data_IF_419776052981
#
_entry.id   IF_419776052981
#
_cell.length_a   1.000
_cell.length_b   1.000
_cell.length_c   1.000
_cell.angle_alpha   90.00
_cell.angle_beta   90.00
_cell.angle_gamma   90.00
#
_symmetry.space_group_name_H-M   'P 1'
#
loop_
_entity.id
_entity.type
_entity.pdbx_description
1 polymer ?
#
# COMPACT_ATOMS: atom_id res chain seq x y z
N UNK A 1 -8.23 -25.58 -4.04
CA UNK A 1 -8.07 -24.11 -5.09
C UNK A 1 -8.00 -23.34 -4.09
N UNK A 2 -6.29 -22.29 -4.97
CA UNK A 2 -6.35 -21.06 -4.27
C UNK A 2 -7.63 -20.36 -4.76
N UNK A 3 -8.17 -19.51 -3.49
CA UNK A 3 -9.04 -18.26 -4.34
C UNK A 3 -8.37 -17.18 -4.78
N UNK A 4 -9.13 -16.93 -5.68
CA UNK A 4 -9.03 -15.37 -6.77
C UNK A 4 -9.87 -14.03 -6.37
N UNK A 5 -9.26 -13.30 -6.54
CA UNK A 5 -9.98 -12.07 -6.40
C UNK A 5 -10.91 -11.68 -7.26
N UNK A 6 -12.03 -11.90 -7.52
CA UNK A 6 -12.88 -11.30 -8.60
C UNK A 6 -12.88 -10.01 -8.51
N UNK A 7 -13.10 -9.51 -10.18
CA UNK A 7 -12.86 -7.47 -10.35
C UNK A 7 -13.93 -6.88 -9.67
N UNK A 8 -14.97 -7.50 -9.19
CA UNK A 8 -15.88 -7.42 -8.16
C UNK A 8 -15.50 -6.42 -7.12
N UNK A 9 -14.80 -7.42 -6.45
CA UNK A 9 -13.65 -7.72 -5.01
C UNK A 9 -12.77 -6.52 -4.79
N UNK A 10 -12.45 -5.78 -5.84
CA UNK A 10 -11.45 -5.25 -5.86
C UNK A 10 -11.45 -3.42 -5.59
N UNK A 11 -12.44 -2.53 -5.55
CA UNK A 11 -12.79 -1.65 -5.15
C UNK A 11 -13.36 -1.71 -3.75
N UNK A 12 -14.42 -2.66 -3.31
CA UNK A 12 -14.56 -3.18 -1.89
C UNK A 12 -13.07 -3.51 -1.15
N UNK A 13 -12.26 -4.28 -1.51
CA UNK A 13 -11.15 -4.17 -0.81
C UNK A 13 -10.19 -3.41 -0.42
N UNK A 14 -10.07 -2.28 -1.86
CA UNK A 14 -9.26 -0.55 -1.78
C UNK A 14 -9.95 0.26 -0.66
N UNK A 15 -11.23 -0.07 -0.93
CA UNK A 15 -12.07 0.93 0.03
C UNK A 15 -11.46 0.42 1.84
N UNK A 16 -12.07 -0.67 1.86
CA UNK A 16 -11.85 -1.55 3.37
C UNK A 16 -9.73 -1.10 3.70
N UNK A 17 -9.29 -1.56 2.64
CA UNK A 17 -7.75 -0.51 3.31
C UNK A 17 -7.54 0.45 3.65
N UNK A 18 -8.18 1.70 2.67
CA UNK A 18 -8.03 3.16 2.92
C UNK A 18 -9.04 3.47 4.37
N UNK A 19 -10.12 2.61 4.62
CA UNK A 19 -10.23 2.55 6.20
C UNK A 19 -9.75 1.77 7.19
N UNK A 20 -9.02 0.58 6.97
CA UNK A 20 -8.44 -0.05 8.24
C UNK A 20 -7.13 0.34 8.38
N UNK A 21 -5.90 0.77 7.43
CA UNK A 21 -4.97 1.44 7.17
C UNK A 21 -4.73 2.56 7.34
N UNK A 22 -5.93 3.50 6.70
CA UNK A 22 -5.90 4.82 7.09
C UNK A 22 -4.87 5.50 6.75
N UNK A 23 -4.42 5.01 5.73
CA UNK A 23 -3.64 5.82 4.43
C UNK A 23 -2.72 6.85 4.94
N UNK A 24 -0.99 6.93 5.32
CA UNK A 24 -0.15 7.73 5.15
C UNK A 24 -0.62 8.68 3.87
N UNK A 25 -0.42 10.42 3.82
CA UNK A 25 -0.52 11.06 2.71
C UNK A 25 -2.05 11.53 2.02
N UNK A 26 -2.05 11.78 1.14
CA UNK A 26 -3.47 12.02 -0.02
C UNK A 26 -3.73 10.89 -0.98
N UNK A 27 -4.60 10.24 -0.54
CA UNK A 27 -5.11 8.97 -1.53
C UNK A 27 -4.64 8.99 -3.13
N UNK A 28 -5.22 10.56 -3.29
CA UNK A 28 -4.83 10.85 -4.80
C UNK A 28 -3.66 10.68 -5.11
N UNK A 29 -2.48 10.72 -4.76
CA UNK A 29 -1.19 10.80 -4.84
C UNK A 29 -0.46 9.53 -4.54
N UNK A 30 -0.79 8.95 -3.84
CA UNK A 30 -0.37 7.16 -2.86
C UNK A 30 -0.69 6.49 -3.53
N UNK A 31 -1.73 6.40 -3.67
CA UNK A 31 -3.02 5.16 -3.89
C UNK A 31 -2.33 4.45 -6.33
N UNK A 32 -2.27 5.35 -7.05
CA UNK A 32 -2.06 5.24 -8.08
C UNK A 32 -0.44 5.19 -8.36
N UNK A 33 -0.07 5.16 -7.46
CA UNK A 33 1.63 4.37 -7.54
C UNK A 33 1.74 3.31 -6.88
N UNK A 34 0.99 3.47 -5.68
CA UNK A 34 0.78 1.40 -5.16
C UNK A 34 0.33 0.46 -5.64
N UNK A 35 -1.11 1.29 -6.65
CA UNK A 35 -1.70 -0.27 -7.76
C UNK A 35 -0.51 -0.40 -8.53
N UNK A 36 0.02 0.79 -9.54
CA UNK A 36 1.08 0.33 -10.21
C UNK A 36 1.77 -0.76 -9.44
N UNK A 37 2.52 -0.74 -8.57
CA UNK A 37 3.95 -1.35 -7.88
C UNK A 37 2.98 -3.16 -7.82
N UNK A 38 2.07 -2.53 -7.21
CA UNK A 38 0.71 -3.91 -6.29
C UNK A 38 0.73 -4.96 -7.97
N UNK A 39 0.88 -4.27 -9.16
CA UNK A 39 0.65 -4.68 -10.71
C UNK A 39 1.38 -5.19 -10.76
N UNK A 40 3.08 -4.53 -10.66
CA UNK A 40 4.01 -5.31 -11.52
C UNK A 40 4.70 -6.28 -10.62
N UNK A 41 4.28 -6.37 -9.44
CA UNK A 41 4.35 -7.16 -8.34
C UNK A 41 3.67 -8.65 -8.86
N UNK A 42 2.35 -8.37 -8.77
CA UNK A 42 1.41 -9.35 -9.46
C UNK A 42 1.92 -9.78 -11.12
N UNK A 43 2.17 -9.34 -11.65
CA UNK A 43 3.07 -9.71 -12.99
C UNK A 43 3.80 -10.38 -12.68
N UNK A 44 4.91 -10.39 -11.99
CA UNK A 44 6.06 -10.97 -11.53
C UNK A 44 6.10 -12.50 -11.05
N UNK A 45 4.71 -12.48 -10.74
CA UNK A 45 3.90 -13.60 -9.65
C UNK A 45 3.77 -13.22 -8.13
N UNK A 46 4.01 -12.41 -7.57
CA UNK A 46 4.08 -12.26 -6.21
C UNK A 46 2.37 -11.75 -6.18
N UNK A 47 1.05 -12.87 -6.22
CA UNK A 47 -0.12 -12.04 -6.59
C UNK A 47 -1.15 -12.45 -5.62
N UNK A 48 -0.36 -12.75 -4.26
CA UNK A 48 -0.86 -12.85 -2.99
C UNK A 48 -0.43 -11.46 -1.82
N UNK A 49 0.53 -10.95 -2.42
CA UNK A 49 1.09 -9.91 -1.89
C UNK A 49 -0.37 -8.87 -1.42
N UNK A 50 -0.60 -8.98 0.18
CA UNK A 50 -1.56 -7.75 0.26
C UNK A 50 -1.28 -5.80 -0.15
N UNK A 51 -2.07 -5.35 -0.37
CA UNK A 51 -2.26 -3.78 -1.25
C UNK A 51 -1.18 -3.18 -0.08
N UNK A 52 -2.07 -3.33 1.79
CA UNK A 52 -1.45 -2.42 2.94
C UNK A 52 0.48 -2.83 2.77
N UNK A 53 0.74 -3.87 2.86
CA UNK A 53 2.35 -4.11 3.06
C UNK A 53 3.13 -3.33 1.81
N UNK A 54 2.18 -3.46 0.18
CA UNK A 54 2.88 -3.02 -1.12
C UNK A 54 2.76 -1.02 -0.88
N UNK A 55 2.07 -0.49 -0.20
CA UNK A 55 1.28 0.46 -0.22
C UNK A 55 2.83 1.45 0.63
N UNK A 56 2.75 0.95 1.61
CA UNK A 56 3.67 1.54 2.94
C UNK A 56 5.02 1.27 2.57
N UNK A 57 5.04 -0.30 2.59
CA UNK A 57 6.49 0.00 2.29
C UNK A 57 7.13 0.92 0.68
N UNK A 58 6.48 1.17 -0.44
CA UNK A 58 6.33 1.70 -1.25
C UNK A 58 6.40 2.84 -1.07
N UNK A 59 5.79 3.59 0.04
CA UNK A 59 6.07 4.85 0.02
C UNK A 59 7.24 5.33 0.95
N UNK A 60 7.77 4.78 2.13
CA UNK A 60 8.77 4.23 2.85
C UNK A 60 9.90 4.15 1.65
N UNK A 61 9.68 3.78 0.75
CA UNK A 61 10.79 3.78 -0.29
C UNK A 61 11.31 4.95 -1.12
N UNK A 62 9.77 5.49 -0.88
CA UNK A 62 10.14 6.43 -2.45
C UNK A 62 10.27 8.10 -1.46
N UNK A 63 9.49 8.60 -0.29
CA UNK A 63 9.48 9.70 0.54
C UNK A 63 10.56 9.33 2.15
N UNK A 64 11.01 8.11 1.88
CA UNK A 64 11.97 7.65 3.21
C UNK A 64 10.80 8.01 4.58
N UNK A 65 11.47 8.66 5.73
CA UNK A 65 11.12 8.62 6.96
C UNK A 65 10.16 10.40 6.58
N UNK A 66 10.14 11.00 5.29
CA UNK A 66 8.97 12.25 5.39
C UNK A 66 7.75 11.85 5.11
N UNK A 67 7.17 10.41 4.58
CA UNK A 67 6.34 10.24 4.56
C UNK A 67 5.32 10.09 6.23
N UNK A 68 4.03 11.17 6.00
CA UNK A 68 2.96 10.88 6.74
C UNK A 68 2.21 9.61 7.16
N UNK A 69 2.69 8.37 7.76
CA UNK A 69 2.50 7.01 8.24
C UNK A 69 1.54 7.27 8.86
N UNK A 70 0.42 6.55 9.00
CA UNK A 70 -1.05 6.88 9.74
C UNK A 70 -0.71 6.72 11.03
N UNK A 71 0.28 5.95 11.56
CA UNK A 71 1.09 6.17 13.05
C UNK A 71 1.30 7.31 13.87
N UNK A 72 1.53 8.58 12.51
CA UNK A 72 1.47 9.85 13.24
C UNK A 72 0.27 10.71 13.29
N UNK A 73 -0.84 10.26 13.20
CA UNK A 73 -2.27 10.79 13.32
C UNK A 73 -2.59 10.72 14.83
N UNK A 74 -3.31 11.37 15.18
CA UNK A 74 -3.88 10.84 16.39
C UNK A 74 -4.95 9.58 16.47
N UNK A 75 -4.76 8.59 17.42
CA UNK A 75 -5.69 7.87 17.43
C UNK A 75 -6.24 7.36 18.06
N UNK A 76 -7.00 8.83 18.66
CA UNK A 76 -8.50 9.45 19.19
C UNK A 76 -9.19 9.20 17.93
N UNK A 77 -9.03 9.45 16.43
CA UNK A 77 -10.07 9.53 15.53
C UNK A 77 -10.38 8.04 15.00
N UNK A 78 -10.25 7.31 15.97
CA UNK A 78 -10.36 5.71 15.39
C UNK A 78 -11.51 4.97 16.39
N UNK A 79 -12.43 4.13 15.90
CA UNK A 79 -13.50 3.30 16.29
C UNK A 79 -11.97 2.23 17.68
N UNK A 80 -12.72 2.17 18.88
CA UNK A 80 -11.81 1.59 19.81
C UNK A 80 -11.82 0.59 20.15
N UNK A 81 -12.60 -0.28 19.10
CA UNK A 81 -11.90 -1.65 18.83
C UNK A 81 -11.19 -2.11 17.60
N UNK A 82 -10.49 -1.19 16.83
CA UNK A 82 -9.99 -1.47 15.78
C UNK A 82 -8.08 -0.90 16.22
N UNK A 83 -8.72 -0.13 17.20
CA UNK A 83 -6.78 0.93 17.23
C UNK A 83 -6.30 -0.01 17.80
N UNK A 84 -6.54 -1.17 18.40
CA UNK A 84 -4.98 -2.17 19.20
C UNK A 84 -4.41 -3.41 18.30
N UNK A 85 -5.29 -3.59 17.19
CA UNK A 85 -4.71 -4.50 15.98
C UNK A 85 -3.96 -3.24 14.94
N UNK A 86 -4.20 -2.26 14.79
CA UNK A 86 -3.51 -1.05 14.11
C UNK A 86 -1.88 -0.92 14.83
N UNK A 87 -2.37 -0.79 16.15
CA UNK A 87 -1.23 -0.44 17.26
C UNK A 87 0.31 -1.65 16.52
N UNK A 88 -0.51 -2.71 17.00
CA UNK A 88 0.38 -3.85 16.47
C UNK A 88 0.96 -4.06 15.42
N UNK A 89 0.19 -3.90 13.86
CA UNK A 89 0.49 -3.77 12.86
C UNK A 89 1.74 -2.77 12.75
N UNK A 90 1.44 -1.32 13.39
CA UNK A 90 2.28 -0.13 13.15
C UNK A 90 3.68 -0.42 13.88
N UNK A 91 3.54 -0.80 14.72
CA UNK A 91 4.83 -1.34 15.97
C UNK A 91 5.58 -2.33 15.49
N UNK A 92 4.96 -3.49 14.66
CA UNK A 92 5.20 -4.87 14.23
C UNK A 92 6.08 -4.60 12.99
N UNK A 93 5.58 -3.93 12.36
CA UNK A 93 6.04 -4.01 10.55
C UNK A 93 6.29 -2.61 10.55
N UNK A 94 5.92 -1.39 10.15
CA UNK A 94 6.25 -0.21 9.96
C UNK A 94 7.59 0.52 11.13
N UNK A 95 7.31 0.41 12.15
CA UNK A 95 8.04 0.79 13.22
C UNK A 95 9.80 -0.29 12.53
N UNK A 96 9.39 -1.42 12.29
CA UNK A 96 10.53 -2.06 12.12
C UNK A 96 11.58 -1.93 10.47
N UNK A 97 10.60 -1.52 9.83
CA UNK A 97 10.75 -1.21 8.63
C UNK A 97 11.82 0.37 8.60
N UNK A 98 10.90 1.14 9.21
CA UNK A 98 11.44 2.66 9.34
C UNK A 98 13.20 2.43 9.90
N UNK A 99 13.21 1.55 10.86
CA UNK A 99 14.71 1.35 11.93
C UNK A 99 15.53 0.47 10.77
N UNK A 100 15.27 -0.29 9.76
CA UNK A 100 16.13 -1.25 9.19
C UNK A 100 16.90 -0.41 7.96
N UNK A 101 18.25 -0.27 8.52
CA UNK A 101 19.04 0.39 7.70
C UNK A 101 18.92 -0.10 5.82
N UNK A 102 18.62 -1.11 5.72
CA UNK A 102 18.41 -1.81 4.35
C UNK A 102 17.13 -0.77 3.57
N UNK A 103 16.33 -0.51 4.59
CA UNK A 103 15.21 0.26 3.66
C UNK A 103 15.50 1.80 3.65
N UNK A 104 16.33 2.49 4.40
CA UNK A 104 17.46 3.57 4.04
C UNK A 104 17.94 3.73 3.25
N UNK A 105 18.83 2.36 2.43
CA UNK A 105 19.54 2.49 1.60
C UNK A 105 19.20 2.47 0.37
N UNK A 106 18.43 1.15 0.48
CA UNK A 106 16.93 1.60 -0.36
C UNK A 106 16.27 2.82 -1.17
N UNK A 107 16.01 3.16 -0.22
CA UNK A 107 15.28 4.84 -0.84
C UNK A 107 16.55 5.66 -1.33
N UNK A 108 18.02 5.77 -0.58
CA UNK A 108 18.73 6.78 -0.90
C UNK A 108 19.08 6.01 -2.69
N UNK A 109 19.10 4.78 -3.08
CA UNK A 109 19.74 4.15 -3.66
C UNK A 109 18.59 4.45 -5.01
N UNK A 110 17.15 4.17 -4.59
CA UNK A 110 15.94 4.65 -5.79
C UNK A 110 15.79 6.18 -6.20
N UNK A 111 16.34 6.43 -5.14
CA UNK A 111 15.98 8.25 -4.99
C UNK A 111 17.37 9.19 -6.44
N UNK A 112 17.91 8.47 -6.45
CA UNK A 112 19.17 8.38 -7.34
C UNK A 112 18.79 7.70 -8.74
N UNK A 113 17.61 7.36 -8.82
CA UNK A 113 17.84 6.94 -10.50
C UNK A 113 16.53 7.77 -11.10
N UNK A 114 17.21 7.69 -12.07
CA UNK A 114 15.94 8.79 -13.48
C UNK A 114 14.53 8.40 -13.34
N UNK A 115 13.83 8.95 -12.58
CA UNK A 115 11.98 8.96 -12.51
C UNK A 115 11.28 8.27 -13.27
N UNK A 116 11.61 7.70 -14.27
CA UNK A 116 10.91 6.66 -15.48
C UNK A 116 11.33 5.31 -14.48
N UNK A 117 12.38 4.69 -13.88
CA UNK A 117 12.74 3.60 -13.03
C UNK A 117 12.81 3.60 -11.60
N UNK A 118 12.03 4.50 -11.23
CA UNK A 118 11.79 4.23 -9.81
C UNK A 118 10.49 3.84 -9.89
N UNK A 119 9.38 3.53 -10.23
CA UNK A 119 8.24 3.29 -10.58
C UNK A 119 8.88 0.96 -10.19
N UNK A 120 9.97 0.74 -11.17
CA UNK A 120 10.28 -0.85 -11.59
C UNK A 120 10.96 -0.88 -10.44
N UNK A 121 11.95 0.10 -9.77
CA UNK A 121 12.70 -0.44 -8.52
C UNK A 121 12.63 -0.88 -7.67
N UNK A 122 10.80 0.64 -7.13
CA UNK A 122 10.44 0.12 -5.84
C UNK A 122 9.31 -1.52 -6.03
N UNK A 123 8.76 -1.40 -7.06
CA UNK A 123 8.15 -3.14 -7.42
C UNK A 123 9.10 -4.17 -6.98
N UNK A 124 10.53 -4.16 -7.67
CA UNK A 124 11.99 -4.80 -7.58
C UNK A 124 11.89 -4.83 -5.78
N UNK A 125 12.10 -4.04 -5.12
CA UNK A 125 12.22 -3.93 -4.10
C UNK A 125 11.95 -4.59 -2.78
N UNK A 126 10.65 -4.39 -2.71
CA UNK A 126 9.29 -4.88 -2.38
C UNK A 126 9.25 -6.44 -2.48
N UNK A 127 9.18 -6.84 -4.13
CA UNK A 127 9.40 -8.33 -4.59
C UNK A 127 10.58 -9.03 -3.81
N UNK A 128 11.80 -8.20 -3.35
CA UNK A 128 12.79 -8.84 -2.68
C UNK A 128 12.40 -8.93 -1.11
N UNK A 129 11.89 -8.02 -0.83
CA UNK A 129 11.90 -7.42 1.00
C UNK A 129 10.37 -8.57 1.08
N UNK A 130 9.58 -9.25 0.70
CA UNK A 130 8.13 -9.49 1.04
C UNK A 130 7.98 -10.77 -0.04
N UNK A 131 8.63 -11.02 -0.67
CA UNK A 131 8.38 -12.01 -1.87
C UNK A 131 8.50 -13.40 -1.33
N UNK A 132 9.04 -13.51 -0.38
CA UNK A 132 9.08 -14.80 0.29
C UNK A 132 7.52 -14.98 1.54
N UNK A 133 7.01 -13.91 1.70
CA UNK A 133 5.91 -14.18 3.01
C UNK A 133 4.53 -14.16 1.48
N UNK A 134 4.96 -13.84 0.60
CA UNK A 134 3.91 -13.88 -0.83
C UNK A 134 3.39 -15.35 -0.92
N UNK A 135 5.02 -16.16 -1.09
CA UNK A 135 4.45 -17.80 -1.42
C UNK A 135 3.71 -18.31 0.10
N UNK A 136 3.85 -17.63 1.12
CA UNK A 136 2.84 -18.55 1.88
C UNK A 136 1.37 -19.02 1.62
N UNK A 137 1.07 -20.36 1.89
CA UNK A 137 0.21 -20.34 1.61
C UNK A 137 -1.26 -20.07 2.63
N UNK A 138 -2.45 -19.90 1.86
CA UNK A 138 -3.61 -19.55 2.57
C UNK A 138 -4.20 -18.18 2.62
N UNK A 139 -3.33 -17.16 1.16
CA UNK A 139 -4.31 -15.69 0.90
C UNK A 139 -4.51 -15.89 -0.48
N UNK A 140 -5.11 -15.26 -0.94
CA UNK A 140 -6.06 -14.75 -2.07
C UNK A 140 -4.94 -14.37 -2.78
N UNK A 141 -5.12 -14.83 -4.18
CA UNK A 141 -4.47 -14.28 -5.44
C UNK A 141 -5.10 -13.72 -6.23
N UNK A 142 -4.30 -12.53 -6.28
CA UNK A 142 -4.99 -11.19 -7.42
C UNK A 142 -4.81 -11.75 -8.91
N UNK A 143 -5.62 -10.72 -9.79
CA UNK A 143 -4.91 -10.81 -11.38
C UNK A 143 -4.95 -9.83 -11.48
N UNK A 144 -3.62 -9.61 -12.36
CA UNK A 144 -3.11 -8.16 -12.82
C UNK A 144 -4.22 -7.78 -13.95
N UNK A 145 -4.83 -8.54 -14.70
CA UNK A 145 -5.57 -7.69 -15.68
C UNK A 145 -6.97 -6.84 -14.93
N UNK A 146 -7.43 -7.04 -13.49
CA UNK A 146 -7.89 -6.52 -13.13
C UNK A 146 -7.73 -4.99 -12.46
N UNK A 147 -6.28 -5.08 -11.90
CA UNK A 147 -5.62 -3.79 -11.36
C UNK A 147 -5.43 -2.86 -13.19
N UNK A 148 -5.09 -3.29 -14.36
CA UNK A 148 -5.57 -2.93 -15.39
C UNK A 148 -6.12 -2.33 -16.05
N UNK A 149 -7.58 -3.46 -15.69
CA UNK A 149 -9.07 -2.23 -16.10
C UNK A 149 -9.29 -0.93 -15.20
N UNK A 150 -8.87 -1.75 -13.67
CA UNK A 150 -8.96 -0.60 -12.27
C UNK A 150 -8.06 0.50 -12.56
N UNK A 151 -7.41 0.22 -13.49
CA UNK A 151 -6.09 1.94 -13.01
C UNK A 151 -6.71 2.66 -14.36
N UNK A 152 -7.30 2.45 -15.57
CA UNK A 152 -7.70 3.79 -16.31
C UNK A 152 -9.48 4.37 -15.56
N UNK A 153 -10.02 4.17 -14.63
CA UNK A 153 -11.29 4.68 -14.54
C UNK A 153 -10.92 4.78 -12.84
N UNK A 154 -9.33 5.05 -12.61
CA UNK A 154 -9.38 4.97 -10.81
C UNK A 154 -9.26 6.31 -10.19
N UNK A 155 -9.29 7.27 -10.63
CA UNK A 155 -9.38 8.87 -10.66
C UNK A 155 -10.76 9.34 -10.75
N UNK A 156 -11.80 8.17 -11.74
CA UNK A 156 -12.86 8.86 -11.17
C UNK A 156 -13.65 8.36 -10.47
N UNK A 157 -13.08 6.92 -9.67
CA UNK A 157 -13.85 6.30 -8.96
C UNK A 157 -12.97 6.98 -7.44
N UNK A 158 -11.91 7.10 -7.39
CA UNK A 158 -11.56 8.42 -5.77
C UNK A 158 -12.33 9.57 -6.11
N UNK A 159 -12.69 9.86 -6.80
CA UNK A 159 -13.59 11.07 -7.19
C UNK A 159 -14.37 11.18 -5.87
N UNK A 160 -15.38 9.84 -6.65
CA UNK A 160 -16.52 9.55 -6.06
C UNK A 160 -16.55 8.68 -4.33
N UNK A 161 -15.30 8.68 -4.06
CA UNK A 161 -15.47 8.17 -2.72
C UNK A 161 -15.72 9.10 -1.71
N UNK A 162 -16.64 8.39 -0.68
CA UNK A 162 -17.17 9.43 0.31
C UNK A 162 -15.80 9.79 0.92
N UNK A 163 -16.12 11.48 1.76
CA UNK A 163 -15.09 12.36 2.29
C UNK A 163 -14.13 11.19 3.09
N UNK A 164 -15.01 10.61 4.20
CA UNK A 164 -14.20 9.52 5.16
C UNK A 164 -13.48 8.17 4.39
N UNK A 165 -12.94 8.17 2.90
CA UNK A 165 -12.26 7.68 2.37
C UNK A 165 -11.39 8.34 1.23
N UNK A 166 -11.56 9.68 1.56
CA UNK A 166 -10.83 10.74 -0.12
C UNK A 166 -9.86 11.58 1.01
N UNK A 167 -10.57 12.17 1.57
CA UNK A 167 -9.87 13.14 2.75
C UNK A 167 -10.96 12.94 4.04
N UNK A 168 -9.56 12.48 5.38
CA UNK A 168 -10.14 12.72 6.38
C UNK A 168 -9.66 14.20 6.64
N UNK A 169 -10.42 15.38 6.20
CA UNK A 169 -10.22 17.02 6.18
C UNK A 169 -10.22 16.89 7.89
N UNK A 170 -9.67 17.71 8.31
CA UNK A 170 -9.10 18.46 9.65
C UNK A 170 -10.54 18.23 10.44
N UNK A 171 -10.16 18.08 11.94
CA UNK A 171 -10.72 18.45 13.03
C UNK A 171 -11.98 19.47 13.05
N UNK A 172 -12.73 19.60 13.60
CA UNK A 172 -13.35 21.11 13.83
C UNK A 172 -13.01 22.19 14.94
#
# INVERSE_FOLDING_TARGET
MARRIAKAELEPALRAWAYFVGYGGEPQESLPRALEWLRALWEAGHDTLPFDLVHDLGMLLVDGRAFPFASGRDLADWPEEERGARLDYEDRVLGRWILDPSAADAHVAIAALDVELQPRAVAHAIGLALGRAARAGGLAHGNPAHLRSFGSELAARFAAWPPRYAAWEAPP
#
